data_IF_299862417283
#
_entry.id   IF_299862417283
#
_cell.length_a   1.000
_cell.length_b   1.000
_cell.length_c   1.000
_cell.angle_alpha   90.00
_cell.angle_beta   90.00
_cell.angle_gamma   90.00
#
_symmetry.space_group_name_H-M   'P 1'
#
loop_
_entity.id
_entity.type
_entity.pdbx_description
1 polymer ?
#
# COMPACT_ATOMS: atom_id res chain seq x y z
N UNK A 1 1.18 11.18 6.36
CA UNK A 1 0.60 9.89 5.94
C UNK A 1 1.08 9.64 3.99
N UNK A 2 1.37 8.65 4.71
CA UNK A 2 2.00 7.79 3.37
C UNK A 2 1.04 6.18 2.83
N UNK A 3 0.26 6.42 1.58
CA UNK A 3 -0.21 5.41 1.06
C UNK A 3 0.29 4.48 0.34
N UNK A 4 0.74 3.40 -0.17
CA UNK A 4 1.01 2.01 -0.65
C UNK A 4 0.04 1.59 -1.20
N UNK A 5 -0.02 1.65 -3.33
CA UNK A 5 -1.44 0.96 -3.44
C UNK A 5 -1.07 -0.25 -4.33
N UNK A 6 0.26 -0.44 -4.12
CA UNK A 6 0.49 -1.80 -4.71
C UNK A 6 1.61 -2.42 -4.01
N UNK A 7 1.55 -3.30 -3.56
CA UNK A 7 2.30 -4.62 -2.20
C UNK A 7 3.13 -4.77 -3.25
N UNK A 8 3.33 -5.12 -4.22
CA UNK A 8 4.58 -5.30 -4.60
C UNK A 8 5.59 -4.65 -4.31
N UNK A 9 5.34 -3.09 -4.41
CA UNK A 9 6.82 -2.37 -4.19
C UNK A 9 7.09 -2.21 -2.24
N UNK A 10 6.11 -2.76 -2.02
CA UNK A 10 7.01 -3.10 -0.17
C UNK A 10 8.16 -4.01 -0.60
N UNK A 11 8.71 -4.49 -1.57
CA UNK A 11 9.89 -5.58 -1.07
C UNK A 11 10.85 -4.64 -2.49
N UNK A 12 10.46 -3.67 -3.02
CA UNK A 12 10.67 -2.66 -3.73
C UNK A 12 11.92 -1.56 -3.28
N UNK A 13 10.92 -0.67 -2.83
CA UNK A 13 11.25 0.17 -2.09
C UNK A 13 11.24 0.52 -0.78
N UNK A 14 11.76 1.40 -0.07
CA UNK A 14 10.96 1.50 1.31
C UNK A 14 9.96 2.63 1.56
N UNK A 15 8.91 2.15 1.26
CA UNK A 15 8.01 2.56 1.46
C UNK A 15 7.56 3.72 2.43
N UNK A 16 7.88 3.42 3.65
CA UNK A 16 8.14 3.69 5.40
C UNK A 16 8.86 4.63 5.53
N UNK A 17 10.41 4.89 5.32
CA UNK A 17 11.08 5.83 5.17
C UNK A 17 10.87 7.03 5.79
N UNK A 18 9.75 7.51 5.10
CA UNK A 18 9.30 9.17 4.91
C UNK A 18 8.03 9.08 6.05
N UNK A 19 7.83 8.32 6.62
CA UNK A 19 6.66 8.21 7.52
C UNK A 19 7.18 8.71 8.85
N UNK A 20 6.67 10.24 9.52
CA UNK A 20 7.38 10.55 10.35
C UNK A 20 7.13 9.69 11.84
N UNK A 21 7.86 9.48 13.10
CA UNK A 21 7.01 9.06 14.27
C UNK A 21 5.86 9.35 14.67
N UNK A 22 5.17 8.48 15.08
CA UNK A 22 3.66 8.76 14.91
C UNK A 22 2.93 8.82 13.73
N UNK A 23 3.17 8.83 12.37
CA UNK A 23 2.49 8.92 11.63
C UNK A 23 2.08 7.73 10.93
N UNK A 24 1.52 7.92 9.98
CA UNK A 24 0.23 6.54 9.23
C UNK A 24 0.80 6.46 7.83
N UNK A 25 0.72 5.04 7.84
CA UNK A 25 0.87 4.23 6.80
C UNK A 25 -0.40 3.21 6.69
N UNK A 26 -0.80 3.60 4.97
CA UNK A 26 -2.08 2.51 4.32
C UNK A 26 -1.22 1.46 3.36
N UNK A 27 -1.87 0.48 3.55
CA UNK A 27 -1.33 -0.56 2.20
C UNK A 27 -2.15 -1.33 1.90
N UNK A 28 -2.79 -0.78 0.39
CA UNK A 28 -3.72 -1.57 -0.54
C UNK A 28 -2.77 -3.01 -0.60
N UNK A 29 -3.37 -3.48 0.42
CA UNK A 29 -3.03 -5.55 0.33
C UNK A 29 -4.12 -6.47 0.19
N UNK A 30 -4.39 -7.52 -0.35
CA UNK A 30 -5.25 -8.62 0.00
C UNK A 30 -4.91 -9.46 1.17
N UNK A 31 -3.61 -9.06 1.92
CA UNK A 31 -2.69 -10.24 3.15
C UNK A 31 -3.79 -10.41 4.17
N UNK A 32 -4.33 -11.10 4.80
CA UNK A 32 -5.20 -10.64 6.35
C UNK A 32 -4.02 -10.12 7.59
N UNK A 33 -4.34 -10.03 8.57
CA UNK A 33 -3.15 -9.50 9.48
C UNK A 33 -2.54 -10.47 9.81
N UNK A 34 -2.61 -12.05 10.03
CA UNK A 34 -2.00 -12.98 10.15
C UNK A 34 -0.66 -13.12 9.35
N UNK A 35 -0.99 -12.90 7.85
CA UNK A 35 -0.29 -12.67 6.84
C UNK A 35 0.89 -12.03 6.71
N UNK A 36 0.49 -10.87 6.66
CA UNK A 36 1.64 -9.37 7.08
C UNK A 36 2.70 -9.57 7.72
N UNK A 37 3.25 -10.58 8.51
CA UNK A 37 4.25 -10.89 9.33
C UNK A 37 5.22 -11.39 8.31
N UNK A 38 4.75 -12.58 7.52
CA UNK A 38 4.98 -13.11 6.59
C UNK A 38 6.00 -12.56 5.35
N UNK A 39 4.96 -11.51 5.07
CA UNK A 39 4.67 -10.60 3.51
C UNK A 39 5.72 -9.63 3.77
N UNK A 40 5.59 -8.87 4.84
CA UNK A 40 6.55 -7.43 5.21
C UNK A 40 8.04 -7.88 5.45
N UNK A 41 8.67 -7.25 4.60
CA UNK A 41 10.40 -7.26 4.68
C UNK A 41 10.83 -6.76 6.52
N UNK A 42 11.56 -7.28 6.83
CA UNK A 42 12.13 -7.34 8.23
C UNK A 42 12.40 -5.36 8.14
N UNK A 43 13.27 -5.05 7.34
CA UNK A 43 13.34 -3.54 7.97
C UNK A 43 12.26 -2.37 7.78
N UNK A 44 11.01 -2.77 7.14
CA UNK A 44 9.63 -2.24 7.15
C UNK A 44 8.83 -2.29 8.76
N UNK A 45 8.94 -3.28 8.56
CA UNK A 45 8.20 -4.55 9.94
C UNK A 45 9.43 -3.10 11.26
N UNK A 46 10.23 -3.60 11.35
CA UNK A 46 11.10 -2.27 12.42
C UNK A 46 10.84 -1.30 12.30
N UNK A 47 11.18 -0.55 11.42
CA UNK A 47 10.58 0.75 11.17
C UNK A 47 9.06 1.15 11.91
N UNK A 48 8.47 0.65 11.82
CA UNK A 48 6.86 0.24 11.36
C UNK A 48 6.54 0.61 13.38
N UNK A 49 7.40 -0.74 14.02
CA UNK A 49 7.31 -0.34 15.23
C UNK A 49 8.31 0.16 16.01
N UNK A 50 9.63 1.01 15.81
CA UNK A 50 10.12 2.06 16.45
C UNK A 50 10.01 3.18 16.20
N UNK A 51 9.51 3.48 14.89
CA UNK A 51 8.65 5.09 15.43
C UNK A 51 6.86 5.19 15.58
N UNK A 52 6.34 4.05 16.03
CA UNK A 52 5.12 4.13 16.18
C UNK A 52 4.00 4.61 15.36
N UNK A 53 4.28 3.74 14.42
CA UNK A 53 3.19 4.04 13.02
C UNK A 53 2.06 3.80 12.94
N UNK A 54 0.90 4.37 12.93
CA UNK A 54 -0.43 3.98 12.66
C UNK A 54 -0.95 3.54 11.71
N UNK A 55 -0.61 1.82 11.86
CA UNK A 55 -0.36 1.13 10.38
C UNK A 55 -1.77 0.73 9.85
N UNK A 56 -2.34 0.70 8.74
CA UNK A 56 -3.45 0.44 8.32
C UNK A 56 -3.48 -0.55 6.58
N UNK A 57 -4.31 -1.03 6.64
CA UNK A 57 -4.68 -2.08 5.83
C UNK A 57 -5.60 -1.92 5.01
N UNK A 58 -5.92 -2.56 3.53
CA UNK A 58 -7.69 -2.25 2.69
C UNK A 58 -7.30 -3.26 1.77
N UNK A 59 -8.14 -4.07 1.53
CA UNK A 59 -8.51 -4.94 0.17
C UNK A 59 -8.73 -4.08 -0.75
N UNK A 60 -8.78 -3.12 -1.31
CA UNK A 60 -9.15 -2.20 -2.26
C UNK A 60 -9.21 -2.88 -3.17
N UNK A 61 -8.84 -4.01 -3.92
CA UNK A 61 -8.89 -4.72 -4.75
C UNK A 61 -9.98 -5.72 -5.12
N UNK A 62 -10.21 -6.36 -3.75
CA UNK A 62 -11.54 -7.29 -3.81
C UNK A 62 -12.93 -6.49 -3.47
N UNK A 63 -13.07 -5.16 -3.00
CA UNK A 63 -13.23 -4.41 -2.73
C UNK A 63 -14.70 -3.94 -4.34
N UNK A 64 -13.27 -3.31 -5.12
CA UNK A 64 -13.57 -2.54 -6.75
C UNK A 64 -14.00 -3.54 -7.25
N UNK A 65 -13.36 -5.15 -7.15
CA UNK A 65 -14.04 -6.50 -7.82
C UNK A 65 -16.19 -6.55 -7.27
N UNK A 66 -15.90 -6.33 -6.30
CA UNK A 66 -17.48 -6.75 -5.69
C UNK A 66 -18.27 -6.12 -5.70
N UNK A 67 -17.80 -4.91 -5.99
CA UNK A 67 -18.97 -3.64 -6.10
C UNK A 67 -18.97 -3.12 -7.97
N UNK A 68 -18.56 -4.41 -8.77
CA UNK A 68 -18.15 -4.02 -10.07
C UNK A 68 -17.36 -2.99 -10.70
N UNK A 69 -16.40 -3.20 -10.27
CA UNK A 69 -15.42 -2.17 -10.59
C UNK A 69 -13.70 -2.82 -11.02
N UNK A 70 -13.89 -3.70 -11.29
CA UNK A 70 -12.17 -4.25 -11.70
C UNK A 70 -11.21 -3.24 -11.94
N UNK A 71 -10.11 -3.68 -11.18
CA UNK A 71 -8.94 -2.71 -11.45
C UNK A 71 -8.98 -0.83 -11.27
N UNK A 72 -10.29 -0.78 -10.63
CA UNK A 72 -10.52 0.65 -10.27
C UNK A 72 -10.96 1.20 -8.98
N UNK A 73 -9.88 0.60 -8.00
CA UNK A 73 -9.65 1.07 -6.73
C UNK A 73 -9.76 2.43 -6.03
N UNK A 74 -9.40 3.45 -6.67
CA UNK A 74 -8.89 4.50 -6.43
C UNK A 74 -10.29 5.45 -5.68
N UNK A 75 -11.37 5.31 -5.88
CA UNK A 75 -12.07 5.66 -5.08
C UNK A 75 -12.49 5.42 -3.71
N UNK A 76 -12.03 3.93 -3.65
CA UNK A 76 -12.01 3.61 -2.69
C UNK A 76 -11.13 3.72 -1.19
N UNK A 77 -9.89 3.67 -2.15
CA UNK A 77 -8.25 3.82 -1.27
C UNK A 77 -8.87 5.51 -0.81
N UNK A 78 -9.01 6.56 -1.74
CA UNK A 78 -9.42 7.82 -1.24
C UNK A 78 -10.53 7.94 -0.31
N UNK A 79 -11.63 7.55 -0.31
CA UNK A 79 -12.60 6.92 1.09
C UNK A 79 -11.91 6.57 2.64
N UNK A 80 -10.94 5.42 2.00
CA UNK A 80 -9.93 5.00 3.64
C UNK A 80 -8.97 5.95 3.96
N UNK A 81 -8.61 6.70 2.78
CA UNK A 81 -7.51 7.83 3.22
C UNK A 81 -8.37 9.17 3.98
N UNK A 82 -9.72 9.64 3.77
CA UNK A 82 -10.69 10.47 4.65
C UNK A 82 -10.48 10.14 5.53
N UNK A 83 -11.30 8.28 6.12
CA UNK A 83 -11.62 8.23 7.10
C UNK A 83 -10.19 8.29 8.32
N UNK A 84 -9.28 7.90 7.43
CA UNK A 84 -8.02 7.60 8.33
C UNK A 84 -7.69 8.90 8.87
N UNK A 85 -7.21 9.30 7.66
CA UNK A 85 -6.60 11.02 7.85
C UNK A 85 -7.39 12.18 8.52
N UNK A 86 -8.75 12.03 8.69
CA UNK A 86 -9.89 13.05 9.49
C UNK A 86 -9.63 14.51 9.07
N UNK A 87 -8.85 14.88 8.49
CA UNK A 87 -8.71 16.40 7.75
C UNK A 87 -10.36 17.22 7.69
N UNK A 88 -11.27 16.33 6.82
CA UNK A 88 -12.53 16.82 7.55
C UNK A 88 -13.43 15.78 8.10
N UNK A 89 -14.64 16.08 8.79
CA UNK A 89 -15.68 15.01 9.24
C UNK A 89 -15.88 14.27 8.34
N UNK A 90 -15.63 12.84 8.51
CA UNK A 90 -15.92 12.01 7.71
C UNK A 90 -17.07 11.64 6.59
N UNK A 91 -18.15 11.67 7.56
CA UNK A 91 -19.49 11.77 6.66
C UNK A 91 -19.59 13.04 5.85
N UNK A 92 -18.85 14.01 6.12
CA UNK A 92 -18.82 15.19 4.81
C UNK A 92 -18.16 14.35 3.78
N UNK A 93 -16.88 13.91 3.77
CA UNK A 93 -16.32 13.53 3.00
C UNK A 93 -16.54 12.79 2.14
N UNK A 94 -17.24 11.46 2.73
CA UNK A 94 -18.38 10.65 1.93
C UNK A 94 -19.18 11.39 1.09
N UNK A 95 -20.04 12.00 1.45
CA UNK A 95 -21.04 12.95 1.33
C UNK A 95 -20.66 13.57 -0.46
N UNK A 96 -19.18 14.37 0.20
CA UNK A 96 -18.64 15.29 -1.19
C UNK A 96 -18.02 14.31 -2.01
N UNK A 97 -17.24 12.86 -1.50
CA UNK A 97 -16.85 11.99 -2.76
C UNK A 97 -18.06 11.72 -3.62
N UNK A 98 -19.41 11.08 -3.13
CA UNK A 98 -20.24 10.98 -4.04
C UNK A 98 -21.18 12.08 -4.82
N UNK A 99 -21.13 13.23 -4.32
CA UNK A 99 -21.28 14.18 -4.98
C UNK A 99 -20.54 14.39 -6.63
N UNK A 100 -19.10 14.14 -5.83
CA UNK A 100 -18.01 14.25 -7.23
C UNK A 100 -18.79 12.90 -7.91
N UNK A 101 -18.78 11.95 -7.51
CA UNK A 101 -18.82 10.56 -8.77
C UNK A 101 -20.42 10.59 -9.29
N UNK A 102 -21.36 11.26 -8.38
CA UNK A 102 -22.47 11.42 -9.56
C UNK A 102 -22.26 12.98 -10.86
N UNK A 103 -21.59 13.88 -10.20
CA UNK A 103 -21.37 14.82 -11.51
C UNK A 103 -20.70 14.41 -12.71
N UNK A 104 -19.60 12.87 -12.63
CA UNK A 104 -18.27 12.55 -13.22
C UNK A 104 -18.94 11.51 -13.77
N UNK A 105 -19.95 10.62 -13.10
CA UNK A 105 -20.11 9.28 -14.18
C UNK A 105 -21.57 9.37 -14.19
N UNK A 106 -22.54 10.46 -14.05
CA UNK A 106 -24.11 10.61 -14.28
C UNK A 106 -24.29 9.66 -16.39
N UNK A 107 -23.28 10.75 -17.16
CA UNK A 107 -23.54 10.06 -18.17
C UNK A 107 -23.14 8.74 -18.60
N UNK A 108 -22.26 8.30 -17.84
CA UNK A 108 -22.21 6.80 -17.97
C UNK A 108 -23.03 5.76 -17.00
N UNK A 109 -24.03 6.16 -16.89
CA UNK A 109 -25.29 5.25 -16.90
C UNK A 109 -25.67 5.23 -14.84
N UNK A 110 -26.32 5.16 -14.06
CA UNK A 110 -26.67 4.83 -12.51
C UNK A 110 -26.04 3.83 -12.18
N UNK A 111 -25.84 2.61 -12.81
CA UNK A 111 -25.22 1.19 -12.25
C UNK A 111 -23.22 1.97 -12.45
N UNK A 112 -22.71 2.45 -13.06
CA UNK A 112 -21.76 2.88 -13.15
C UNK A 112 -21.41 3.87 -11.68
N UNK A 113 -22.25 4.85 -11.24
CA UNK A 113 -22.86 5.72 -10.36
C UNK A 113 -22.91 5.01 -8.87
N UNK A 114 -23.42 3.84 -8.63
CA UNK A 114 -23.70 3.06 -7.96
C UNK A 114 -22.29 2.37 -7.38
N UNK A 115 -21.86 1.66 -8.13
CA UNK A 115 -20.79 1.18 -7.84
C UNK A 115 -20.00 2.03 -7.29
N UNK A 116 -19.25 3.23 -7.37
CA UNK A 116 -18.27 3.84 -6.93
C UNK A 116 -18.79 4.63 -5.70
N UNK A 117 -20.23 4.87 -5.81
CA UNK A 117 -20.92 5.66 -4.11
C UNK A 117 -20.55 3.96 -3.33
N UNK A 118 -21.25 2.67 -4.13
CA UNK A 118 -20.99 1.82 -2.87
C UNK A 118 -19.36 1.27 -2.19
N UNK A 119 -18.30 1.79 -3.35
CA UNK A 119 -17.05 1.31 -3.28
C UNK A 119 -16.39 2.87 -2.09
N UNK A 120 -16.98 3.71 -2.54
CA UNK A 120 -16.77 4.73 -1.24
C UNK A 120 -17.17 4.26 0.23
N UNK A 121 -18.47 4.05 0.29
CA UNK A 121 -19.01 3.44 1.60
C UNK A 121 -18.35 2.46 1.88
N UNK A 122 -17.74 1.37 1.25
CA UNK A 122 -17.46 0.10 1.30
C UNK A 122 -15.53 0.61 2.05
N UNK A 123 -14.59 1.50 1.55
CA UNK A 123 -13.85 2.18 1.49
C UNK A 123 -13.24 2.72 2.90
N UNK A 124 -14.26 3.38 3.06
CA UNK A 124 -14.72 3.99 4.60
C UNK A 124 -14.81 2.62 5.36
N UNK A 125 -15.68 1.51 5.67
CA UNK A 125 -15.46 0.47 6.69
C UNK A 125 -14.84 -0.27 6.95
N UNK A 126 -14.07 -0.79 5.42
CA UNK A 126 -13.38 -1.88 5.18
C UNK A 126 -11.92 -1.32 5.39
N UNK A 127 -11.43 -0.55 6.24
CA UNK A 127 -10.32 0.10 6.18
C UNK A 127 -9.86 -0.84 7.72
N UNK A 128 -8.86 -1.39 7.88
CA UNK A 128 -7.90 -2.24 9.30
C UNK A 128 -7.55 -1.44 9.35
N UNK A 129 -6.88 -1.31 11.17
CA UNK A 129 -6.10 -1.02 11.69
C UNK A 129 -5.58 -2.31 12.54
N UNK A 130 -3.84 -1.98 11.98
CA UNK A 130 -3.43 -3.50 12.55
C UNK A 130 -2.53 -3.17 13.76
N UNK A 131 -2.92 -3.85 14.63
CA UNK A 131 -2.04 -3.91 15.96
C UNK A 131 -0.63 -4.26 15.80
N UNK A 132 0.25 -3.57 15.52
CA UNK A 132 1.81 -3.45 15.36
C UNK A 132 2.44 -4.48 16.54
N UNK A 133 3.14 -5.89 16.37
CA UNK A 133 3.52 -6.90 17.64
C UNK A 133 5.07 -6.16 18.20
N UNK A 134 5.30 -6.28 18.95
CA UNK A 134 6.36 -5.72 19.89
C UNK A 134 7.81 -6.33 19.26
N UNK A 135 7.10 -7.64 18.77
CA UNK A 135 8.31 -8.48 18.12
C UNK A 135 8.74 -8.12 16.60
N UNK A 136 7.87 -6.94 15.83
CA UNK A 136 8.36 -6.83 14.87
C UNK A 136 9.73 -5.72 14.86
N UNK A 137 10.28 -5.63 16.52
CA UNK A 137 11.52 -4.37 16.17
C UNK A 137 12.85 -5.69 16.18
N UNK A 138 12.86 -6.90 16.35
CA UNK A 138 13.84 -7.63 16.37
C UNK A 138 13.50 -8.28 14.79
N UNK A 139 12.45 -8.28 13.91
CA UNK A 139 12.35 -8.89 13.04
C UNK A 139 13.60 -8.66 12.24
N UNK A 140 13.94 -10.42 11.41
CA UNK A 140 14.90 -10.43 10.61
C UNK A 140 14.90 -10.86 9.31
N UNK A 141 14.74 -10.31 8.04
CA UNK A 141 14.73 -11.25 7.06
C UNK A 141 16.08 -12.63 6.87
N UNK A 142 14.87 -13.60 6.46
CA UNK A 142 15.91 -14.50 5.78
C UNK A 142 16.30 -13.92 4.34
N UNK A 143 17.63 -14.54 4.58
CA UNK A 143 18.49 -13.98 3.06
C UNK A 143 18.39 -15.13 2.08
N UNK A 144 17.45 -13.86 1.10
CA UNK A 144 17.42 -14.58 0.01
C UNK A 144 17.82 -14.93 -1.20
N UNK A 145 18.54 -15.22 -1.84
CA UNK A 145 19.75 -15.59 -2.91
C UNK A 145 18.86 -14.82 -3.58
N UNK A 146 19.29 -14.21 -4.17
CA UNK A 146 18.91 -13.09 -6.01
C UNK A 146 19.01 -14.20 -7.38
N UNK A 147 18.32 -15.38 -7.14
CA UNK A 147 17.82 -16.30 -8.44
C UNK A 147 18.39 -15.68 -9.60
N UNK A 148 19.45 -15.00 -10.01
CA UNK A 148 20.07 -14.95 -11.91
C UNK A 148 20.13 -15.73 -13.10
N UNK A 149 18.87 -15.91 -13.81
CA UNK A 149 19.48 -17.35 -14.45
C UNK A 149 19.86 -16.85 -15.57
N UNK A 150 21.19 -17.02 -14.97
CA UNK A 150 22.41 -17.13 -15.71
C UNK A 150 23.43 -17.97 -15.54
N UNK A 151 24.23 -18.53 -16.28
CA UNK A 151 25.57 -19.53 -15.90
C UNK A 151 26.96 -18.20 -16.50
N UNK A 152 26.81 -17.35 -16.77
CA UNK A 152 27.52 -16.29 -17.21
C UNK A 152 28.16 -15.31 -15.75
N UNK A 153 29.49 -15.53 -15.77
CA UNK A 153 29.58 -14.82 -14.05
C UNK A 153 29.43 -13.41 -14.32
N UNK A 154 30.27 -12.58 -15.14
CA UNK A 154 30.27 -11.11 -15.65
C UNK A 154 28.54 -10.56 -15.71
N UNK A 155 27.68 -11.56 -16.26
CA UNK A 155 26.14 -11.27 -15.55
C UNK A 155 25.54 -11.37 -14.86
N UNK A 156 26.01 -12.17 -13.98
CA UNK A 156 25.74 -11.89 -12.41
C UNK A 156 26.21 -11.18 -11.63
N UNK A 157 27.52 -10.13 -12.02
CA UNK A 157 28.05 -9.44 -11.45
C UNK A 157 27.35 -7.81 -11.97
N UNK A 158 27.05 -7.75 -13.12
CA UNK A 158 26.38 -6.44 -13.70
C UNK A 158 24.80 -7.10 -12.98
N UNK A 159 24.71 -7.57 -13.19
CA UNK A 159 22.47 -7.68 -12.24
C UNK A 159 22.74 -7.32 -10.75
N UNK A 160 24.05 -7.87 -10.55
CA UNK A 160 23.95 -7.68 -8.77
C UNK A 160 24.24 -6.53 -8.21
N UNK A 161 25.07 -5.96 -8.79
CA UNK A 161 26.17 -4.80 -8.64
C UNK A 161 25.55 -3.65 -9.01
N UNK A 162 24.83 -3.09 -10.12
CA UNK A 162 24.19 -3.11 -11.13
C UNK A 162 22.84 -2.68 -11.22
N UNK A 163 22.61 -3.65 -11.93
CA UNK A 163 20.58 -3.12 -11.89
C UNK A 163 20.11 -3.34 -10.98
N UNK A 164 20.42 -4.50 -10.06
CA UNK A 164 19.46 -4.86 -8.91
C UNK A 164 19.83 -3.48 -7.71
N UNK A 165 20.70 -2.30 -7.75
CA UNK A 165 20.73 -1.20 -7.03
C UNK A 165 20.06 -0.40 -7.82
N UNK A 166 20.11 0.07 -9.23
CA UNK A 166 19.41 0.82 -10.03
C UNK A 166 17.73 0.40 -9.72
N UNK A 167 17.32 -0.66 -10.10
CA UNK A 167 15.86 -1.01 -9.85
C UNK A 167 15.05 -1.05 -8.71
N UNK A 168 16.33 -1.26 -7.41
CA UNK A 168 15.63 -0.84 -6.35
C UNK A 168 15.79 1.01 -5.95
N UNK A 169 16.00 1.53 -6.39
CA UNK A 169 16.68 3.21 -6.61
C UNK A 169 17.34 3.99 -5.72
N UNK A 170 18.77 2.93 -5.81
CA UNK A 170 19.59 2.80 -5.57
C UNK A 170 21.01 3.25 -6.21
N UNK A 171 20.60 3.96 -7.05
CA UNK A 171 21.97 4.56 -8.62
C UNK A 171 22.65 5.32 -7.79
N UNK A 172 21.92 5.90 -7.09
CA UNK A 172 22.73 7.18 -6.56
C UNK A 172 24.06 6.90 -5.58
N UNK A 173 23.96 5.25 -4.87
CA UNK A 173 24.92 4.92 -4.11
C UNK A 173 26.18 4.13 -5.07
N UNK A 174 26.19 3.82 -6.53
CA UNK A 174 26.99 3.43 -7.36
C UNK A 174 28.33 3.97 -7.12
N UNK A 175 29.37 3.86 -7.64
CA UNK A 175 30.78 3.99 -8.00
C UNK A 175 30.51 4.85 -9.27
N UNK A 176 31.03 5.67 -9.09
CA UNK A 176 31.83 6.95 -10.52
C UNK A 176 32.81 6.12 -11.05
#
# INVERSE_FOLDING_TARGET
FVACHCPAYMNKYDMVQDVKDGGTFLLNCIWSPEELDKQLPAKMKKYIAENNINFYTINGIKIAEEVGLPGRASTILQSAFFTIANIIPVDKAIELMKKAVVKKFSKKGEAVVNANCNGIDRGSKEVVKIDVPESWKDAVDEEKEIAIPTNRPEMKDFVKNILHPIDHLHGDDLPV
#
